data_IF_010195410698
#
_entry.id   IF_010195410698
#
_cell.length_a   1.000
_cell.length_b   1.000
_cell.length_c   1.000
_cell.angle_alpha   90.00
_cell.angle_beta   90.00
_cell.angle_gamma   90.00
#
_symmetry.space_group_name_H-M   'P 1'
#
loop_
_entity.id
_entity.type
_entity.pdbx_description
1 polymer ?
#
# COMPACT_ATOMS: atom_id res chain seq x y z
N UNK A 1 4.74 -12.60 -54.35
CA UNK A 1 4.58 -11.19 -53.38
C UNK A 1 4.44 -10.44 -54.52
N UNK A 2 3.01 -10.35 -54.02
CA UNK A 2 2.27 -8.78 -54.25
C UNK A 2 1.61 -8.33 -53.35
N UNK A 3 2.55 -6.87 -53.46
CA UNK A 3 2.23 -5.38 -52.68
C UNK A 3 0.43 -5.02 -52.59
N UNK A 4 0.05 -6.06 -51.87
CA UNK A 4 -1.40 -5.25 -51.61
C UNK A 4 -1.23 -4.16 -50.87
N UNK A 5 -1.16 -2.78 -51.60
CA UNK A 5 -0.77 -1.39 -51.08
C UNK A 5 -1.88 -1.16 -50.13
N UNK A 6 -1.86 -1.25 -49.12
CA UNK A 6 -2.89 -0.46 -48.02
C UNK A 6 -2.77 1.02 -48.82
N UNK A 7 -4.04 1.01 -49.40
CA UNK A 7 -4.85 2.48 -49.69
C UNK A 7 -5.89 2.94 -48.44
N UNK A 8 -5.43 4.35 -48.53
CA UNK A 8 -6.58 4.67 -47.14
C UNK A 8 -7.82 5.03 -47.71
N UNK A 9 -9.38 4.51 -47.24
CA UNK A 9 -10.35 4.55 -48.61
C UNK A 9 -10.64 5.46 -48.45
N UNK A 10 -10.87 5.64 -50.03
CA UNK A 10 -11.14 7.21 -50.90
C UNK A 10 -12.75 6.97 -50.76
N UNK A 11 -13.57 8.44 -50.16
CA UNK A 11 -15.19 8.63 -50.28
C UNK A 11 -15.69 8.42 -52.05
N UNK A 12 -14.50 8.33 -52.95
CA UNK A 12 -14.95 7.63 -54.14
C UNK A 12 -15.23 6.10 -54.31
N UNK A 13 -14.48 5.33 -53.68
CA UNK A 13 -14.65 4.26 -53.02
C UNK A 13 -16.27 3.40 -52.62
N UNK A 14 -16.91 4.77 -51.78
CA UNK A 14 -18.25 4.34 -51.65
C UNK A 14 -19.05 5.54 -51.39
N UNK A 15 -19.71 5.48 -52.57
CA UNK A 15 -20.84 6.56 -53.46
C UNK A 15 -22.28 6.30 -52.77
N UNK A 16 -22.73 5.61 -52.04
CA UNK A 16 -24.09 5.12 -51.45
C UNK A 16 -23.72 5.48 -50.16
N UNK A 17 -22.65 5.77 -49.45
CA UNK A 17 -23.03 6.09 -48.00
C UNK A 17 -22.85 7.61 -47.67
N UNK A 18 -23.91 7.93 -47.17
CA UNK A 18 -23.97 9.66 -46.59
C UNK A 18 -22.81 10.11 -45.91
N UNK A 19 -22.59 11.82 -45.70
CA UNK A 19 -21.54 12.46 -44.73
C UNK A 19 -21.80 11.55 -43.11
N UNK A 20 -22.72 11.20 -42.69
CA UNK A 20 -22.90 10.56 -41.15
C UNK A 20 -22.19 9.31 -41.46
N UNK A 21 -22.40 8.31 -42.39
CA UNK A 21 -21.89 7.06 -42.73
C UNK A 21 -20.27 7.08 -42.62
N UNK A 22 -19.87 8.14 -43.71
CA UNK A 22 -18.82 8.63 -43.93
C UNK A 22 -17.44 8.89 -42.38
N UNK A 23 -18.04 9.59 -41.86
CA UNK A 23 -17.50 9.74 -40.48
C UNK A 23 -17.30 8.92 -39.41
N UNK A 24 -18.39 7.49 -39.51
CA UNK A 24 -18.44 6.68 -38.56
C UNK A 24 -17.16 5.62 -39.40
N UNK A 25 -17.19 5.33 -40.60
CA UNK A 25 -16.28 4.49 -41.01
C UNK A 25 -15.09 5.02 -40.67
N UNK A 26 -14.44 6.65 -41.17
CA UNK A 26 -12.97 6.66 -40.32
C UNK A 26 -12.51 6.99 -38.84
N UNK A 27 -13.91 7.18 -38.24
CA UNK A 27 -13.77 6.20 -36.81
C UNK A 27 -13.12 4.89 -36.91
N UNK A 28 -13.82 4.21 -37.64
CA UNK A 28 -13.72 2.92 -37.62
C UNK A 28 -12.28 2.35 -38.10
N UNK A 29 -11.64 2.82 -39.05
CA UNK A 29 -9.86 3.21 -39.62
C UNK A 29 -9.55 3.23 -38.34
N UNK A 30 -9.31 4.20 -37.47
CA UNK A 30 -8.87 5.19 -36.44
C UNK A 30 -8.82 4.00 -35.12
N UNK A 31 -9.94 3.31 -35.23
CA UNK A 31 -10.26 2.58 -33.96
C UNK A 31 -9.66 1.37 -34.22
N UNK A 32 -9.90 0.33 -35.68
CA UNK A 32 -9.22 -1.24 -36.09
C UNK A 32 -8.16 -0.94 -36.67
N UNK A 33 -7.54 0.02 -37.30
CA UNK A 33 -6.10 -0.24 -38.09
C UNK A 33 -6.95 0.01 -39.33
N UNK A 34 -5.62 -0.12 -40.27
CA UNK A 34 -5.84 -0.26 -41.84
C UNK A 34 -5.91 -1.82 -42.22
N UNK A 35 -5.02 -2.72 -41.60
CA UNK A 35 -4.83 -4.05 -41.86
C UNK A 35 -6.27 -4.84 -41.60
N UNK A 36 -7.03 -4.14 -40.40
CA UNK A 36 -8.63 -4.97 -40.14
C UNK A 36 -9.57 -4.50 -41.25
N UNK A 37 -8.94 -3.43 -42.15
CA UNK A 37 -10.55 -2.84 -43.17
C UNK A 37 -10.08 -3.36 -44.52
N UNK A 38 -8.33 -4.31 -45.17
CA UNK A 38 -8.44 -4.45 -46.29
C UNK A 38 -9.08 -5.03 -47.01
N UNK A 39 -10.38 -5.60 -46.11
CA UNK A 39 -11.20 -6.55 -46.94
C UNK A 39 -12.59 -6.05 -47.41
N UNK A 40 -12.92 -4.59 -46.81
CA UNK A 40 -14.12 -3.69 -46.96
C UNK A 40 -14.37 -2.98 -47.96
N UNK A 41 -13.64 -2.55 -48.73
CA UNK A 41 -14.25 -1.99 -49.83
C UNK A 41 -14.66 -2.73 -51.20
N UNK A 42 -14.29 -4.00 -51.02
CA UNK A 42 -14.88 -5.07 -52.35
C UNK A 42 -15.91 -5.88 -51.03
N UNK A 43 -16.38 -5.25 -50.70
CA UNK A 43 -17.69 -5.46 -50.12
C UNK A 43 -18.67 -4.96 -51.11
N UNK A 44 -20.35 -6.02 -51.46
CA UNK A 44 -21.33 -5.10 -51.91
C UNK A 44 -21.70 -4.00 -51.25
N UNK A 45 -22.33 -3.07 -51.40
CA UNK A 45 -22.30 -1.80 -51.11
C UNK A 45 -23.38 -1.66 -50.04
N UNK A 46 -24.81 -2.94 -50.35
CA UNK A 46 -25.71 -2.91 -49.25
C UNK A 46 -24.86 -3.23 -48.07
N UNK A 47 -23.92 -4.28 -47.99
CA UNK A 47 -23.46 -5.05 -46.55
C UNK A 47 -21.94 -4.06 -46.05
N UNK A 48 -21.73 -2.76 -47.11
CA UNK A 48 -20.85 -1.61 -46.65
C UNK A 48 -21.54 -1.18 -45.35
N UNK A 49 -22.90 -0.23 -46.10
CA UNK A 49 -23.62 -0.05 -45.43
C UNK A 49 -24.57 -0.75 -44.43
N UNK A 50 -24.52 -1.68 -44.16
CA UNK A 50 -25.06 -2.76 -43.08
C UNK A 50 -24.35 -3.00 -41.94
N UNK A 51 -23.00 -2.60 -42.37
CA UNK A 51 -21.56 -2.95 -41.48
C UNK A 51 -21.01 -1.67 -40.78
N UNK A 52 -21.00 -0.85 -41.10
CA UNK A 52 -21.27 0.78 -40.42
C UNK A 52 -22.50 1.03 -39.80
N UNK A 53 -23.85 0.95 -40.55
CA UNK A 53 -25.15 1.09 -39.49
C UNK A 53 -24.90 -0.13 -37.88
N UNK A 54 -24.43 -1.20 -38.33
CA UNK A 54 -24.70 -2.08 -36.93
C UNK A 54 -23.32 -1.72 -36.41
N UNK A 55 -22.38 -0.97 -36.32
CA UNK A 55 -21.25 -0.56 -35.74
C UNK A 55 -21.71 1.08 -34.96
N UNK A 56 -21.99 1.84 -35.97
CA UNK A 56 -22.97 3.30 -35.19
C UNK A 56 -24.22 2.76 -34.01
N UNK A 57 -24.75 1.41 -34.39
CA UNK A 57 -25.77 0.99 -33.32
C UNK A 57 -24.89 0.41 -32.39
N UNK A 58 -23.86 0.18 -32.28
CA UNK A 58 -23.17 -1.01 -30.57
C UNK A 58 -22.50 0.13 -30.83
N UNK A 59 -21.79 0.96 -31.14
CA UNK A 59 -21.41 2.27 -30.08
C UNK A 59 -22.57 2.61 -29.52
N UNK A 60 -23.39 3.59 -29.70
CA UNK A 60 -24.30 3.99 -29.86
C UNK A 60 -24.86 3.40 -28.42
N UNK A 61 -25.49 2.08 -28.50
CA UNK A 61 -25.59 1.06 -27.51
C UNK A 61 -24.55 0.82 -26.20
N UNK A 62 -23.41 1.24 -26.91
CA UNK A 62 -22.01 0.75 -25.92
C UNK A 62 -22.13 2.41 -25.02
N UNK A 63 -22.02 3.43 -25.73
CA UNK A 63 -22.54 4.87 -24.76
C UNK A 63 -23.57 4.91 -23.91
N UNK A 64 -24.92 4.49 -24.70
CA UNK A 64 -26.09 3.91 -23.69
C UNK A 64 -25.80 3.21 -22.73
N UNK A 65 -25.07 2.22 -22.63
CA UNK A 65 -24.79 0.73 -21.67
C UNK A 65 -23.44 1.83 -20.59
N UNK A 66 -22.87 2.60 -20.96
CA UNK A 66 -22.17 3.06 -20.41
C UNK A 66 -22.36 4.31 -19.09
N UNK A 67 -23.25 4.59 -19.96
CA UNK A 67 -24.05 6.11 -19.30
C UNK A 67 -25.34 5.52 -18.59
N UNK A 68 -26.00 4.42 -18.64
CA UNK A 68 -26.52 3.46 -18.08
C UNK A 68 -26.00 2.98 -16.92
N UNK A 69 -24.60 2.48 -16.80
CA UNK A 69 -23.50 1.79 -15.69
C UNK A 69 -23.01 3.14 -14.85
N UNK A 70 -22.87 4.26 -15.68
CA UNK A 70 -22.51 5.45 -14.48
C UNK A 70 -23.94 6.40 -14.24
N UNK A 71 -24.82 5.77 -14.70
CA UNK A 71 -26.00 6.34 -13.86
C UNK A 71 -26.83 5.41 -13.09
N UNK A 72 -26.35 3.68 -13.17
CA UNK A 72 -26.49 2.86 -12.41
C UNK A 72 -25.14 2.33 -11.20
N UNK A 73 -24.21 3.16 -11.22
CA UNK A 73 -23.33 3.34 -9.91
C UNK A 73 -24.09 4.69 -9.23
N UNK A 74 -24.38 5.70 -9.74
CA UNK A 74 -25.09 6.82 -9.38
C UNK A 74 -26.36 6.39 -8.88
N UNK A 75 -27.06 5.52 -8.99
CA UNK A 75 -28.68 5.16 -8.86
C UNK A 75 -28.07 3.74 -7.42
N UNK A 76 -27.18 2.93 -7.71
CA UNK A 76 -27.18 1.78 -7.05
C UNK A 76 -26.25 2.42 -5.58
N UNK A 77 -25.59 3.87 -5.87
CA UNK A 77 -24.95 4.30 -4.20
C UNK A 77 -26.53 5.21 -3.65
N UNK A 78 -27.38 5.58 -4.60
CA UNK A 78 -28.84 6.51 -4.05
C UNK A 78 -29.98 5.76 -3.62
N UNK A 79 -30.76 4.53 -4.40
CA UNK A 79 -31.26 3.48 -3.62
C UNK A 79 -30.89 2.74 -2.21
N UNK A 80 -30.28 3.17 -2.08
CA UNK A 80 -29.93 3.26 -0.44
C UNK A 80 -31.28 3.50 -0.26
N UNK A 81 -32.67 2.63 -0.20
CA UNK A 81 -33.57 3.28 1.54
C UNK A 81 -33.53 4.44 2.16
N UNK A 82 -34.05 5.43 2.27
CA UNK A 82 -33.70 6.49 2.70
C UNK A 82 -33.78 5.86 4.67
N UNK A 83 -32.86 5.21 4.92
CA UNK A 83 -32.47 5.04 6.29
C UNK A 83 -32.61 6.25 6.60
N UNK A 84 -33.01 7.13 7.40
CA UNK A 84 -32.72 8.63 8.24
C UNK A 84 -32.13 8.22 9.32
N UNK A 85 -30.85 8.03 9.21
CA UNK A 85 -29.69 7.82 9.78
C UNK A 85 -28.99 9.14 9.92
N UNK A 86 -29.14 10.17 11.03
CA UNK A 86 -28.81 11.36 11.27
C UNK A 86 -27.47 11.25 10.58
N UNK A 87 -27.01 12.28 10.09
CA UNK A 87 -25.99 12.75 9.36
C UNK A 87 -25.08 12.61 11.01
N UNK A 88 -23.87 11.76 10.12
CA UNK A 88 -23.01 12.01 11.95
C UNK A 88 -21.74 12.94 11.17
N UNK A 89 -21.51 13.94 12.20
CA UNK A 89 -20.90 15.29 12.00
C UNK A 89 -19.68 14.78 12.03
N UNK A 90 -19.32 15.15 11.17
CA UNK A 90 -17.59 14.85 10.60
C UNK A 90 -16.86 15.76 10.24
N UNK A 91 -15.56 16.56 11.08
CA UNK A 91 -15.00 17.49 10.63
C UNK A 91 -13.46 16.82 9.93
N UNK A 92 -13.16 17.97 8.74
CA UNK A 92 -11.82 17.60 8.14
C UNK A 92 -10.57 18.20 8.71
N UNK A 93 -9.45 18.10 8.47
CA UNK A 93 -8.41 18.43 9.14
C UNK A 93 -8.55 19.31 8.52
N UNK A 94 -8.03 21.25 8.28
CA UNK A 94 -7.42 22.11 7.79
C UNK A 94 -6.56 21.69 6.85
N UNK A 95 -6.47 21.51 5.01
CA UNK A 95 -5.52 22.01 4.42
C UNK A 95 -4.73 23.42 4.07
N UNK A 96 -3.73 23.70 4.29
CA UNK A 96 -2.77 24.83 4.69
C UNK A 96 -2.60 24.87 3.16
N UNK A 97 -2.08 24.00 2.47
CA UNK A 97 -1.33 23.58 1.09
C UNK A 97 0.12 23.72 1.35
N UNK A 98 0.75 23.37 2.57
CA UNK A 98 1.84 23.13 2.27
C UNK A 98 2.60 22.03 1.91
N UNK A 99 3.88 22.09 1.73
CA UNK A 99 4.71 21.15 1.06
C UNK A 99 4.24 20.21 1.73
N UNK A 100 4.27 19.71 3.04
CA UNK A 100 4.54 18.78 3.98
C UNK A 100 2.71 17.92 3.92
N UNK A 101 1.90 18.95 3.36
CA UNK A 101 0.04 18.20 3.28
C UNK A 101 0.24 17.60 1.86
N UNK A 102 -0.22 16.30 2.45
CA UNK A 102 -0.92 15.35 1.79
C UNK A 102 -2.43 15.84 0.68
N UNK A 103 -2.14 16.28 -0.47
CA UNK A 103 -3.48 17.29 -0.68
C UNK A 103 -4.27 15.53 -1.57
N UNK A 104 -3.61 14.36 -1.73
CA UNK A 104 -4.78 13.14 -1.73
C UNK A 104 -4.97 12.97 -1.33
N UNK A 105 -4.41 12.71 -0.01
CA UNK A 105 -4.95 12.07 1.39
C UNK A 105 -6.05 13.30 1.93
N UNK A 106 -6.55 14.05 1.81
CA UNK A 106 -6.85 15.69 2.45
C UNK A 106 -8.00 15.42 1.36
N UNK A 107 -7.85 15.38 0.09
CA UNK A 107 -9.44 15.58 -1.07
C UNK A 107 -9.76 14.24 -0.60
N UNK A 108 -9.32 13.24 -0.28
CA UNK A 108 -10.26 11.66 0.31
C UNK A 108 -10.79 12.09 1.44
N UNK A 109 -10.41 12.84 2.35
CA UNK A 109 -10.61 12.74 3.72
C UNK A 109 -12.17 14.08 3.46
N UNK A 110 -12.03 15.03 2.52
CA UNK A 110 -13.32 15.50 2.22
C UNK A 110 -14.21 14.66 1.33
N UNK A 111 -14.19 13.94 0.33
CA UNK A 111 -14.79 13.25 -0.05
C UNK A 111 -15.82 12.10 0.77
N UNK A 112 -14.99 11.87 2.06
CA UNK A 112 -15.61 10.55 3.04
C UNK A 112 -16.80 11.39 4.08
N UNK A 113 -16.16 12.74 4.41
CA UNK A 113 -16.81 13.81 5.12
C UNK A 113 -18.21 14.63 4.37
N UNK A 114 -18.58 14.69 3.01
CA UNK A 114 -19.31 14.69 1.97
C UNK A 114 -20.09 13.85 2.04
N UNK A 115 -19.94 12.68 2.38
CA UNK A 115 -20.75 11.54 1.63
C UNK A 115 -21.24 11.01 3.73
N UNK A 116 -20.87 11.22 4.96
CA UNK A 116 -20.84 11.18 6.30
C UNK A 116 -21.85 12.10 6.48
N UNK A 117 -21.41 13.35 6.16
CA UNK A 117 -22.44 14.83 6.67
C UNK A 117 -23.68 14.46 5.42
N UNK A 118 -23.90 13.90 4.77
CA UNK A 118 -24.90 14.00 3.44
C UNK A 118 -25.00 15.45 2.65
N UNK A 119 -23.96 15.65 2.34
CA UNK A 119 -23.82 16.99 1.27
C UNK A 119 -23.98 16.94 0.06
N UNK A 120 -25.03 16.85 0.02
CA UNK A 120 -24.99 16.54 -1.73
C UNK A 120 -25.10 17.59 -2.84
N UNK A 121 -25.54 19.00 -2.33
CA UNK A 121 -25.56 20.35 -2.95
C UNK A 121 -24.39 20.43 -3.42
N UNK A 122 -24.14 21.20 -4.35
CA UNK A 122 -23.24 21.68 -4.64
C UNK A 122 -22.40 22.84 -4.63
N UNK A 123 -23.16 24.06 -3.95
CA UNK A 123 -22.68 25.24 -3.05
C UNK A 123 -22.24 24.60 -1.91
N UNK A 124 -22.98 23.54 -1.18
CA UNK A 124 -22.89 22.97 -0.17
C UNK A 124 -21.05 21.99 0.10
N UNK A 125 -21.18 21.68 -0.76
CA UNK A 125 -20.03 20.46 -1.05
C UNK A 125 -19.16 21.90 -0.78
N UNK A 126 -18.82 23.12 -1.90
CA UNK A 126 -18.15 23.70 -2.07
C UNK A 126 -17.71 24.59 -0.47
N UNK A 127 -18.94 24.93 -0.18
CA UNK A 127 -19.01 25.78 1.56
C UNK A 127 -18.33 24.93 2.36
N UNK A 128 -18.67 23.65 2.28
CA UNK A 128 -17.74 22.72 3.41
C UNK A 128 -16.48 22.76 3.21
N UNK A 129 -16.19 22.10 1.55
CA UNK A 129 -14.70 22.66 1.13
C UNK A 129 -13.66 23.62 1.74
N UNK A 130 -14.44 24.67 1.48
CA UNK A 130 -14.03 26.28 1.28
C UNK A 130 -13.31 26.44 2.93
N UNK A 131 -14.76 26.27 3.89
CA UNK A 131 -14.57 26.19 5.55
C UNK A 131 -13.02 25.11 5.83
N UNK A 132 -13.08 23.97 5.26
CA UNK A 132 -11.45 23.46 5.49
C UNK A 132 -10.37 24.03 4.84
N UNK A 133 -10.33 24.83 4.63
CA UNK A 133 -9.28 25.71 3.66
C UNK A 133 -8.26 26.48 4.69
N UNK A 134 -7.14 26.48 5.16
CA UNK A 134 -6.30 27.37 5.36
C UNK A 134 -4.96 27.55 5.00
N UNK A 135 -3.93 28.85 5.15
CA UNK A 135 -3.05 29.29 4.73
C UNK A 135 -3.09 29.51 3.43
N UNK A 136 -2.26 29.03 3.00
CA UNK A 136 -1.52 29.42 1.43
C UNK A 136 -3.21 28.75 0.25
N UNK A 137 -3.65 27.98 0.97
CA UNK A 137 -4.83 27.03 -0.11
C UNK A 137 -6.12 27.77 0.16
N UNK A 138 -6.54 28.85 1.09
CA UNK A 138 -7.33 29.73 1.32
C UNK A 138 -7.13 30.76 0.39
N UNK A 139 -5.98 31.56 0.72
CA UNK A 139 -5.39 32.77 -0.25
C UNK A 139 -6.28 32.65 -1.47
N UNK A 140 -5.55 31.05 -2.04
CA UNK A 140 -5.58 30.63 -3.27
C UNK A 140 -7.05 30.90 -4.08
N UNK A 141 -8.40 29.91 -2.76
CA UNK A 141 -9.58 29.68 -3.10
C UNK A 141 -10.52 31.05 -3.38
N UNK A 142 -9.94 32.40 -2.07
CA UNK A 142 -10.39 33.43 -2.28
C UNK A 142 -10.40 34.40 -3.64
N UNK A 143 -9.06 33.93 -4.00
CA UNK A 143 -8.97 35.33 -5.24
C UNK A 143 -9.01 34.57 -6.23
N UNK A 144 -9.29 33.44 -6.65
CA UNK A 144 -10.18 32.58 -7.39
C UNK A 144 -11.56 32.91 -7.85
N UNK A 145 -12.13 33.48 -6.46
CA UNK A 145 -13.66 33.57 -6.24
C UNK A 145 -13.80 35.53 -6.59
N UNK A 146 -12.58 35.86 -6.29
CA UNK A 146 -12.81 37.55 -6.02
C UNK A 146 -13.13 38.14 -7.90
N UNK A 147 -12.46 36.87 -8.87
CA UNK A 147 -12.65 37.30 -10.15
C UNK A 147 -13.49 37.44 -10.50
N UNK A 148 -14.41 36.18 -10.42
CA UNK A 148 -15.73 35.44 -10.86
C UNK A 148 -16.19 35.29 -9.47
N UNK A 149 -17.76 36.10 -9.31
CA UNK A 149 -18.52 35.25 -8.44
C UNK A 149 -19.33 34.01 -9.09
N UNK A 150 -19.01 32.81 -7.96
CA UNK A 150 -19.58 31.63 -8.54
C UNK A 150 -18.26 30.54 -9.56
N UNK A 151 -16.70 31.42 -9.29
CA UNK A 151 -15.99 30.56 -10.22
C UNK A 151 -15.97 29.01 -9.87
N UNK A 152 -16.56 28.53 -8.70
CA UNK A 152 -16.23 26.81 -8.24
C UNK A 152 -17.83 27.19 -8.47
N UNK A 153 -17.79 26.12 -9.21
CA UNK A 153 -19.69 25.45 -10.36
C UNK A 153 -19.85 24.36 -9.23
N UNK A 154 -19.06 22.95 -9.04
CA UNK A 154 -19.41 22.35 -8.40
C UNK A 154 -17.64 21.96 -7.33
N UNK A 155 -17.92 20.66 -6.74
CA UNK A 155 -16.73 19.90 -5.95
C UNK A 155 -15.28 19.40 -7.19
N UNK A 156 -15.92 18.90 -7.86
CA UNK A 156 -14.75 17.84 -8.84
C UNK A 156 -14.64 19.33 -9.49
N UNK A 157 -15.12 20.06 -9.89
CA UNK A 157 -14.87 21.22 -10.58
C UNK A 157 -13.69 22.18 -9.72
N UNK A 158 -13.98 22.34 -8.42
CA UNK A 158 -12.81 22.77 -7.57
C UNK A 158 -11.59 21.87 -7.60
N UNK A 159 -11.78 20.36 -7.23
CA UNK A 159 -10.78 19.68 -7.15
C UNK A 159 -10.11 19.50 -8.90
N UNK A 160 -10.68 19.74 -10.01
CA UNK A 160 -9.62 19.89 -11.50
C UNK A 160 -8.51 20.93 -11.04
N UNK A 161 -8.96 22.12 -10.66
CA UNK A 161 -8.14 23.40 -10.34
C UNK A 161 -7.43 22.99 -8.98
N UNK A 162 -7.76 22.46 -8.05
CA UNK A 162 -6.82 21.89 -6.83
C UNK A 162 -5.60 21.74 -7.32
N UNK A 163 -6.01 20.27 -7.57
CA UNK A 163 -4.66 19.17 -7.96
C UNK A 163 -3.87 19.87 -9.25
N UNK A 164 -3.54 20.38 -10.16
CA UNK A 164 -2.62 20.95 -10.35
C UNK A 164 -1.66 22.47 -9.96
N UNK A 165 -2.69 22.80 -8.64
CA UNK A 165 -1.83 24.19 -8.53
C UNK A 165 -1.15 23.46 -7.00
N UNK A 166 -1.66 22.42 -5.84
CA UNK A 166 -1.20 21.93 -4.88
C UNK A 166 -0.15 20.38 -5.26
N UNK A 167 -0.94 19.75 -6.11
CA UNK A 167 0.01 18.99 -6.89
C UNK A 167 1.17 19.28 -7.59
N UNK A 168 2.65 18.81 -6.94
CA UNK A 168 3.73 19.44 -7.96
C UNK A 168 4.12 18.08 -8.52
N UNK A 169 4.14 19.08 -10.08
CA UNK A 169 3.99 17.54 -11.09
C UNK A 169 4.57 16.36 -10.90
N UNK A 170 5.60 16.59 -9.85
CA UNK A 170 6.73 14.94 -9.90
C UNK A 170 5.97 14.34 -8.47
N UNK A 171 5.29 15.06 -7.77
CA UNK A 171 4.51 13.96 -6.55
C UNK A 171 4.28 12.68 -6.74
N UNK A 172 3.47 12.08 -7.47
CA UNK A 172 3.42 10.79 -8.05
C UNK A 172 4.62 10.33 -8.09
N UNK A 173 5.46 11.03 -8.48
CA UNK A 173 7.32 10.18 -9.13
C UNK A 173 7.90 10.12 -7.60
N UNK A 174 7.95 11.32 -6.89
CA UNK A 174 8.87 10.99 -5.70
C UNK A 174 7.73 9.59 -4.53
N UNK A 175 6.66 10.20 -4.62
CA UNK A 175 6.41 8.62 -3.78
C UNK A 175 6.41 7.50 -4.15
N UNK A 176 6.66 7.27 -5.30
CA UNK A 176 6.69 6.00 -6.26
C UNK A 176 8.65 5.41 -6.31
N UNK A 177 9.50 6.82 -6.04
CA UNK A 177 10.49 6.93 -6.18
C UNK A 177 11.05 6.54 -4.86
N UNK A 178 10.28 6.81 -3.68
CA UNK A 178 10.16 6.95 -2.19
C UNK A 178 10.17 5.28 -1.75
N UNK A 179 8.94 4.69 -2.60
CA UNK A 179 8.51 3.18 -1.94
C UNK A 179 9.38 2.22 -2.64
N UNK A 180 9.74 2.76 -3.62
CA UNK A 180 10.71 1.45 -4.47
C UNK A 180 11.87 1.22 -3.55
N UNK A 181 12.94 2.97 -2.99
CA UNK A 181 13.69 3.13 -2.23
C UNK A 181 13.64 2.50 -0.60
N UNK A 182 11.89 2.12 -0.45
CA UNK A 182 11.58 2.14 1.30
C UNK A 182 12.56 0.87 1.89
N UNK A 183 12.76 1.26 3.14
CA UNK A 183 13.97 0.09 3.43
C UNK A 183 13.56 0.02 4.84
N UNK A 184 13.64 -1.03 5.30
CA UNK A 184 13.20 -1.43 7.11
C UNK A 184 14.11 -0.88 7.73
N UNK A 185 15.52 -0.65 7.22
CA UNK A 185 16.51 -0.05 7.89
C UNK A 185 16.46 -0.40 9.83
N UNK A 186 16.87 0.55 10.69
CA UNK A 186 16.44 0.00 12.45
C UNK A 186 15.15 0.03 12.66
N UNK A 187 13.98 0.71 12.09
CA UNK A 187 12.63 0.66 12.58
C UNK A 187 12.08 -0.35 12.68
N UNK A 188 11.05 -0.56 13.44
CA UNK A 188 10.16 -1.60 13.55
C UNK A 188 9.68 -2.12 12.35
N UNK A 189 8.85 -3.99 12.36
CA UNK A 189 8.11 -3.71 10.88
C UNK A 189 7.29 -2.88 10.77
N UNK A 190 6.25 -3.15 11.83
CA UNK A 190 5.26 -2.02 11.91
C UNK A 190 5.39 -0.93 11.12
N UNK A 191 6.06 -0.39 11.43
CA UNK A 191 6.56 1.42 11.26
C UNK A 191 6.98 1.31 9.60
N UNK A 192 7.79 0.25 9.62
CA UNK A 192 7.88 0.29 7.92
C UNK A 192 6.85 -0.32 7.27
N UNK A 193 6.02 -1.11 7.13
CA UNK A 193 5.00 -1.90 6.80
C UNK A 193 3.56 -0.73 6.56
N UNK A 194 3.61 0.49 7.46
CA UNK A 194 2.81 1.58 7.74
C UNK A 194 3.40 2.68 6.51
N UNK A 195 4.47 3.20 6.75
CA UNK A 195 5.49 3.71 5.40
C UNK A 195 5.33 3.70 4.37
N UNK A 196 5.18 2.43 3.79
CA UNK A 196 4.98 1.57 2.13
C UNK A 196 3.55 2.00 2.18
N UNK A 197 2.55 1.61 2.83
CA UNK A 197 1.07 1.89 2.94
C UNK A 197 0.95 3.36 2.23
N UNK A 198 1.59 3.60 3.21
CA UNK A 198 1.68 5.37 3.40
C UNK A 198 2.18 6.30 2.21
N UNK A 199 3.20 5.68 1.50
CA UNK A 199 3.62 6.16 0.18
C UNK A 199 2.68 5.65 -1.32
N UNK A 200 2.03 4.38 -0.32
CA UNK A 200 1.02 3.69 -1.94
C UNK A 200 0.04 4.43 -1.46
N UNK A 201 -0.99 5.07 -0.88
CA UNK A 201 -2.08 5.82 -0.89
C UNK A 201 -1.51 7.57 -1.52
N UNK A 202 -0.51 7.82 -1.26
CA UNK A 202 0.10 9.21 -1.77
C UNK A 202 0.29 9.27 -3.11
N UNK A 203 0.57 7.76 -3.57
CA UNK A 203 1.04 8.08 -4.96
C UNK A 203 -0.28 8.15 -5.77
N UNK A 204 -0.72 9.64 -6.20
CA UNK A 204 -1.61 9.81 -7.03
C UNK A 204 -1.20 8.70 -8.99
N UNK A 205 -2.29 8.11 -8.85
CA UNK A 205 -2.43 7.36 -10.46
C UNK A 205 -2.87 5.79 -10.38
N UNK A 206 -2.12 5.02 -11.04
CA UNK A 206 -2.39 3.65 -11.46
C UNK A 206 -1.55 2.99 -10.50
N UNK A 207 -2.41 2.25 -9.24
CA UNK A 207 -1.15 1.21 -8.00
C UNK A 207 -0.23 0.70 -8.94
N UNK A 208 0.74 0.54 -7.93
CA UNK A 208 1.80 -0.84 -8.17
C UNK A 208 1.72 -1.91 -8.34
N UNK A 209 1.85 -2.70 -9.46
CA UNK A 209 1.72 -4.12 -9.41
C UNK A 209 1.88 -4.71 -8.11
N UNK A 210 1.35 -6.09 -7.90
CA UNK A 210 1.30 -6.62 -6.57
C UNK A 210 3.07 -7.20 -6.98
N UNK A 211 3.67 -8.04 -7.99
CA UNK A 211 5.31 -8.34 -8.19
C UNK A 211 6.13 -7.03 -7.75
N UNK A 212 6.04 -5.83 -8.15
CA UNK A 212 6.87 -4.64 -7.84
C UNK A 212 6.54 -4.58 -5.99
N UNK A 213 5.37 -4.83 -5.65
CA UNK A 213 5.39 -4.73 -4.65
C UNK A 213 6.30 -5.51 -3.47
N UNK A 214 5.60 -6.83 -3.58
CA UNK A 214 5.76 -7.64 -2.78
C UNK A 214 7.83 -7.67 -3.14
N UNK A 215 8.27 -7.70 -4.25
CA UNK A 215 9.81 -7.61 -5.14
C UNK A 215 10.09 -6.63 -3.66
N UNK A 216 9.78 -5.46 -3.84
CA UNK A 216 10.44 -3.89 -2.76
C UNK A 216 10.37 -4.60 -1.50
N UNK A 217 8.84 -4.92 -1.09
CA UNK A 217 9.03 -5.39 0.24
C UNK A 217 10.08 -6.11 0.97
N UNK A 218 10.06 -7.38 0.23
CA UNK A 218 10.71 -8.51 0.23
C UNK A 218 12.56 -8.33 0.17
N UNK A 219 12.87 -7.10 -0.55
CA UNK A 219 13.92 -7.04 -0.41
C UNK A 219 13.93 -5.43 0.16
N UNK A 220 12.89 -4.88 0.84
CA UNK A 220 13.06 -4.06 2.44
C UNK A 220 13.17 -4.55 3.46
N UNK A 221 12.53 -5.72 3.76
CA UNK A 221 12.54 -6.44 5.02
C UNK A 221 14.27 -6.86 5.34
N UNK A 222 14.62 -6.09 6.60
CA UNK A 222 15.69 -6.12 7.41
C UNK A 222 16.74 -7.82 7.35
N UNK A 223 17.48 -8.25 7.07
CA UNK A 223 18.16 -9.82 6.82
C UNK A 223 17.62 -10.03 8.24
N UNK A 224 17.38 -11.25 8.62
CA UNK A 224 17.33 -12.35 9.85
C UNK A 224 16.24 -13.59 9.11
N UNK A 225 15.81 -13.84 10.38
CA UNK A 225 14.43 -15.35 10.54
C UNK A 225 13.66 -14.80 9.32
N UNK A 226 12.99 -13.58 10.09
CA UNK A 226 11.64 -12.69 9.27
C UNK A 226 11.66 -12.75 7.88
N UNK A 227 12.82 -12.17 7.17
CA UNK A 227 13.11 -12.57 6.26
C UNK A 227 13.35 -13.38 5.45
N UNK A 228 13.95 -14.39 5.98
CA UNK A 228 14.22 -15.84 5.53
C UNK A 228 13.29 -17.02 5.16
N UNK A 229 11.78 -16.51 6.38
CA UNK A 229 10.76 -16.91 6.63
C UNK A 229 9.83 -16.62 5.04
N UNK A 230 9.71 -15.00 4.89
CA UNK A 230 9.34 -14.90 3.72
C UNK A 230 9.61 -14.57 2.49
N UNK A 231 11.17 -15.14 1.99
CA UNK A 231 11.63 -16.22 1.13
C UNK A 231 11.13 -17.58 0.67
N UNK A 232 10.82 -17.73 2.24
CA UNK A 232 10.70 -19.96 1.95
C UNK A 232 9.01 -19.70 1.26
N UNK A 233 8.53 -18.91 1.88
CA UNK A 233 6.53 -18.56 1.65
C UNK A 233 5.86 -18.39 0.46
N UNK A 234 7.32 -17.22 -0.44
CA UNK A 234 7.09 -16.48 -1.66
C UNK A 234 5.60 -16.27 -1.43
N UNK A 235 5.29 -15.33 -1.06
CA UNK A 235 4.16 -14.57 -1.18
C UNK A 235 3.58 -13.87 -2.64
N UNK A 236 2.81 -14.00 -3.24
CA UNK A 236 2.12 -13.84 -4.66
C UNK A 236 1.39 -12.21 -4.32
N UNK A 237 1.13 -11.56 -3.50
CA UNK A 237 0.66 -10.65 -2.80
C UNK A 237 1.18 -9.61 -1.89
N UNK A 238 1.39 -8.43 -1.54
CA UNK A 238 1.63 -7.18 -0.60
C UNK A 238 0.87 -7.75 0.73
N UNK A 239 -0.38 -7.82 0.64
CA UNK A 239 -1.07 -7.94 2.07
C UNK A 239 -0.61 -9.20 2.84
N UNK A 240 -0.56 -10.32 1.65
CA UNK A 240 0.17 -11.92 2.28
C UNK A 240 1.38 -11.61 2.90
N UNK A 241 1.74 -10.45 2.25
CA UNK A 241 3.52 -10.70 3.02
C UNK A 241 3.67 -10.42 3.83
N UNK A 242 3.02 -8.95 4.16
CA UNK A 242 2.80 -7.89 5.16
C UNK A 242 2.31 -9.16 6.78
N UNK A 243 1.33 -10.14 5.76
CA UNK A 243 0.98 -10.80 7.43
C UNK A 243 1.81 -11.86 7.56
N UNK A 244 2.52 -12.57 7.05
CA UNK A 244 3.60 -13.83 7.29
C UNK A 244 4.54 -12.69 7.85
N UNK A 245 5.17 -11.58 7.71
CA UNK A 245 6.37 -11.09 8.24
C UNK A 245 5.67 -10.64 9.69
N UNK A 246 4.64 -10.03 9.89
CA UNK A 246 4.62 -9.54 10.82
C UNK A 246 3.77 -11.04 12.24
N UNK A 247 3.28 -11.93 11.48
CA UNK A 247 3.36 -13.09 12.34
C UNK A 247 4.86 -13.91 12.72
N UNK A 248 5.48 -13.76 11.80
CA UNK A 248 6.75 -14.33 12.15
C UNK A 248 7.92 -13.44 13.30
N UNK A 249 7.74 -11.95 13.10
CA UNK A 249 8.27 -11.16 13.96
C UNK A 249 7.59 -11.15 14.75
N UNK A 250 6.54 -11.48 15.64
CA UNK A 250 5.43 -12.17 17.16
C UNK A 250 6.05 -13.19 17.17
N UNK A 251 6.22 -14.11 16.46
CA UNK A 251 6.87 -15.68 16.80
C UNK A 251 8.44 -15.36 17.26
N UNK A 252 9.21 -14.88 16.78
CA UNK A 252 10.59 -14.55 17.02
C UNK A 252 10.70 -13.57 18.50
N UNK A 253 9.94 -12.54 18.61
CA UNK A 253 9.55 -12.07 20.13
C UNK A 253 9.48 -12.34 20.93
N UNK A 254 8.24 -13.76 20.62
CA UNK A 254 8.11 -14.36 21.63
C UNK A 254 8.81 -15.63 22.22
N UNK A 255 9.74 -15.73 21.39
CA UNK A 255 10.79 -17.23 21.52
C UNK A 255 11.75 -16.49 22.28
N UNK A 256 11.97 -15.16 22.14
CA UNK A 256 13.34 -14.55 22.26
C UNK A 256 13.10 -14.26 24.05
N UNK A 257 11.87 -14.43 24.51
CA UNK A 257 11.17 -14.01 25.95
C UNK A 257 11.28 -12.34 25.76
N UNK A 258 11.20 -11.76 24.94
CA UNK A 258 10.78 -9.87 25.12
C UNK A 258 9.48 -9.89 26.05
N UNK A 259 9.18 -9.95 27.15
CA UNK A 259 8.11 -8.90 28.04
C UNK A 259 8.28 -7.39 27.03
N UNK A 260 6.50 -7.27 26.68
CA UNK A 260 7.06 -6.28 26.75
C UNK A 260 7.41 -5.10 27.66
N UNK A 261 8.25 -4.52 28.15
CA UNK A 261 8.75 -3.03 28.90
C UNK A 261 7.05 -2.09 29.01
N UNK A 262 5.83 -2.63 29.37
CA UNK A 262 4.74 -2.06 30.29
C UNK A 262 5.78 -0.39 31.19
N UNK A 263 6.05 0.33 30.65
CA UNK A 263 5.88 1.38 31.62
C UNK A 263 4.31 1.29 32.65
N UNK A 264 5.20 0.98 33.70
CA UNK A 264 4.47 0.88 35.12
C UNK A 264 4.05 2.24 35.34
N UNK A 265 3.12 3.30 34.83
CA UNK A 265 2.49 4.39 34.90
C UNK A 265 1.90 3.63 36.17
N UNK A 266 1.80 4.06 37.45
CA UNK A 266 1.43 4.08 38.49
C UNK A 266 -0.44 3.94 37.91
N UNK A 267 -0.85 2.68 38.53
CA UNK A 267 -2.64 3.09 38.97
C UNK A 267 -2.95 1.38 38.93
N UNK A 268 -3.38 0.82 40.06
CA UNK A 268 -3.87 -0.33 40.70
C UNK A 268 -4.80 -1.14 39.37
N UNK A 269 -4.53 -2.66 38.96
CA UNK A 269 -5.43 -3.06 38.51
C UNK A 269 -6.37 -3.34 39.45
N UNK A 270 -7.75 -3.58 38.44
CA UNK A 270 -8.64 -5.07 38.59
C UNK A 270 -8.53 -6.15 37.75
N UNK A 271 -8.19 -6.61 38.18
CA UNK A 271 -8.71 -8.34 38.06
C UNK A 271 -9.07 -9.16 36.74
N UNK A 272 -8.28 -9.57 36.07
CA UNK A 272 -9.03 -10.96 35.51
C UNK A 272 -8.40 -12.34 35.48
N UNK A 273 -9.34 -13.20 36.28
CA UNK A 273 -7.93 -14.31 36.53
C UNK A 273 -8.59 -15.58 35.53
N UNK A 274 -7.24 -16.10 34.70
CA UNK A 274 -7.21 -16.92 33.97
C UNK A 274 -6.01 -16.90 33.22
N UNK A 275 -5.16 -18.26 33.69
CA UNK A 275 -3.94 -18.53 32.96
C UNK A 275 -2.68 -18.87 34.24
N UNK A 276 -3.11 -18.43 35.83
CA UNK A 276 -2.43 -18.60 36.80
C UNK A 276 -2.50 -20.40 37.07
N UNK A 277 -2.18 -21.86 36.67
CA UNK A 277 -2.06 -22.82 36.81
C UNK A 277 -0.14 -23.62 36.22
N UNK A 278 0.32 -22.61 35.20
CA UNK A 278 1.66 -22.90 34.99
C UNK A 278 2.68 -22.68 36.00
N UNK A 279 2.51 -21.43 36.16
CA UNK A 279 3.61 -20.59 37.23
C UNK A 279 3.51 -20.89 38.95
N UNK A 280 2.68 -22.14 39.15
CA UNK A 280 2.99 -22.63 40.38
C UNK A 280 3.81 -23.59 40.42
N UNK A 281 3.88 -24.44 39.39
CA UNK A 281 4.87 -25.54 39.48
C UNK A 281 6.18 -25.06 39.14
N UNK A 282 6.79 -24.30 38.67
CA UNK A 282 8.15 -23.20 38.80
C UNK A 282 8.00 -23.36 39.95
N UNK A 283 7.40 -22.04 40.46
CA UNK A 283 7.03 -21.64 42.30
C UNK A 283 8.38 -22.59 43.07
N UNK A 284 7.36 -23.46 43.24
CA UNK A 284 7.53 -25.30 44.58
C UNK A 284 9.20 -25.50 44.29
N UNK A 285 9.72 -25.67 43.17
CA UNK A 285 10.71 -26.48 42.78
C UNK A 285 11.65 -25.20 43.09
N UNK A 286 11.80 -23.98 42.95
CA UNK A 286 12.55 -22.79 43.55
C UNK A 286 13.09 -22.84 44.93
N UNK A 287 11.93 -23.28 45.63
CA UNK A 287 12.37 -23.30 47.65
C UNK A 287 12.63 -24.73 47.71
N UNK A 288 12.91 -25.37 46.68
CA UNK A 288 13.30 -27.13 47.57
C UNK A 288 15.17 -27.13 47.66
N UNK A 289 15.60 -26.38 47.39
CA UNK A 289 17.03 -26.21 47.57
C UNK A 289 17.27 -28.18 46.66
N UNK A 290 17.24 -28.33 45.89
CA UNK A 290 17.22 -29.27 45.32
C UNK A 290 18.00 -29.17 43.78
N UNK A 291 18.67 -30.05 43.32
CA UNK A 291 19.21 -29.58 42.10
C UNK A 291 19.15 -29.98 40.72
N UNK A 292 18.70 -28.93 39.97
CA UNK A 292 18.20 -28.64 38.95
C UNK A 292 18.43 -29.96 37.67
N UNK A 293 19.48 -30.56 38.00
CA UNK A 293 19.89 -31.84 37.43
C UNK A 293 19.44 -33.30 37.91
N UNK A 294 19.30 -33.34 38.86
CA UNK A 294 19.28 -34.90 39.04
C UNK A 294 18.21 -35.15 40.40
N UNK A 295 17.54 -33.70 40.62
CA UNK A 295 16.57 -33.43 41.82
C UNK A 295 16.71 -33.49 43.29
N UNK A 296 18.18 -33.86 43.29
CA UNK A 296 18.69 -34.19 45.04
C UNK A 296 19.14 -33.40 45.03
N UNK A 297 19.02 -33.05 46.72
CA UNK A 297 18.77 -31.87 48.03
C UNK A 297 20.16 -31.50 47.97
N UNK A 298 20.60 -30.21 48.56
CA UNK A 298 21.65 -29.86 49.39
C UNK A 298 22.95 -29.52 47.85
N UNK A 299 23.07 -29.84 47.23
CA UNK A 299 23.45 -28.58 45.53
C UNK A 299 23.19 -28.44 44.31
N UNK A 300 23.65 -27.29 44.02
CA UNK A 300 23.06 -26.33 43.10
C UNK A 300 23.81 -27.36 41.66
N UNK A 301 23.20 -26.94 40.36
CA UNK A 301 23.31 -28.04 39.30
C UNK A 301 25.07 -28.06 38.95
N UNK A 302 25.76 -27.29 39.06
CA UNK A 302 27.13 -26.88 39.25
C UNK A 302 27.96 -27.77 39.82
N UNK A 303 27.66 -28.59 40.67
CA UNK A 303 28.32 -29.07 41.44
C UNK A 303 27.77 -31.10 41.97
N UNK A 304 27.23 -30.74 40.85
CA UNK A 304 26.24 -32.21 40.87
C UNK A 304 27.37 -33.19 40.50
N UNK A 305 27.21 -34.21 41.34
CA UNK A 305 28.16 -35.61 41.37
C UNK A 305 27.80 -36.41 40.23
N UNK A 306 26.68 -36.21 39.26
CA UNK A 306 26.12 -37.12 38.30
C UNK A 306 26.98 -36.08 36.58
N UNK A 307 27.04 -35.01 36.98
CA UNK A 307 27.26 -34.53 36.05
C UNK A 307 28.56 -35.00 34.80
N UNK A 308 28.34 -35.26 33.79
CA UNK A 308 29.37 -35.80 32.98
C UNK A 308 29.98 -34.80 32.29
N UNK A 309 30.21 -33.83 32.14
CA UNK A 309 30.83 -32.39 31.88
C UNK A 309 32.12 -32.49 32.55
N UNK A 310 32.29 -33.03 33.30
CA UNK A 310 34.20 -33.27 33.59
C UNK A 310 34.68 -34.36 33.65
N UNK A 311 35.23 -34.66 32.63
CA UNK A 311 36.34 -35.59 32.19
C UNK A 311 37.77 -34.84 32.34
N UNK A 312 38.31 -35.24 33.15
CA UNK A 312 39.88 -34.78 33.15
C UNK A 312 40.63 -34.38 31.75
N UNK A 313 40.94 -33.20 31.70
CA UNK A 313 42.37 -33.24 30.54
C UNK A 313 43.44 -33.65 31.06
N UNK A 314 43.91 -34.60 30.64
CA UNK A 314 45.08 -35.11 30.97
C UNK A 314 46.41 -33.89 31.16
N UNK A 315 47.07 -33.34 32.17
CA UNK A 315 48.27 -33.15 32.33
C UNK A 315 49.28 -33.68 31.70
N UNK A 316 50.05 -33.83 30.87
CA UNK A 316 51.31 -34.34 30.13
C UNK A 316 51.43 -33.50 29.04
N UNK A 317 52.95 -32.73 29.50
CA UNK A 317 54.20 -32.16 28.80
C UNK A 317 54.23 -30.77 29.60
N UNK A 318 54.98 -30.47 30.64
CA UNK A 318 55.81 -29.56 30.61
C UNK A 318 56.51 -30.16 31.76
N UNK A 319 57.62 -31.13 31.72
CA UNK A 319 59.08 -31.35 32.09
C UNK A 319 59.54 -31.61 31.08
N UNK A 320 60.77 -30.70 30.52
CA UNK A 320 61.92 -30.80 29.85
C UNK A 320 61.82 -29.38 29.24
N UNK A 321 63.45 -28.88 30.45
CA UNK A 321 64.39 -27.45 29.96
C UNK A 321 63.59 -26.81 30.99
N UNK A 322 63.92 -26.89 32.32
CA UNK A 322 64.72 -26.36 32.37
C UNK A 322 65.90 -26.65 32.81
N UNK A 323 67.08 -26.05 32.25
CA UNK A 323 68.72 -26.41 32.54
C UNK A 323 69.07 -26.40 31.34
N UNK A 324 69.42 -25.05 30.59
CA UNK A 324 70.83 -24.78 30.24
C UNK A 324 71.21 -23.55 29.76
N UNK A 325 71.66 -22.58 30.44
CA UNK A 325 71.96 -21.47 30.65
C UNK A 325 71.27 -20.05 30.42
N UNK A 326 70.72 -19.06 31.30
CA UNK A 326 72.09 -18.73 32.20
C UNK A 326 73.42 -18.49 31.77
N UNK A 327 73.64 -17.49 30.68
CA UNK A 327 74.83 -16.53 30.69
C UNK A 327 74.78 -15.49 29.04
N UNK A 328 75.13 -14.66 29.61
CA UNK A 328 74.94 -13.45 28.76
C UNK A 328 74.15 -12.68 28.35
N UNK A 329 74.06 -11.43 28.18
CA UNK A 329 75.07 -9.64 29.14
C UNK A 329 74.71 -9.09 28.06
N UNK A 330 74.69 -7.83 28.87
CA UNK A 330 75.20 -6.47 28.52
C UNK A 330 75.33 -6.10 26.70
N UNK A 331 74.64 -4.59 26.23
CA UNK A 331 75.68 -3.90 25.44
C UNK A 331 75.27 -4.00 23.98
N UNK A 332 74.30 -3.29 23.33
CA UNK A 332 74.94 -2.30 23.30
C UNK A 332 73.47 -1.23 22.49
#
# INVERSE_FOLDING_TARGET
>A
MEDSGSRLPARQDFPRLSDAHWATLEKLVILLGEAAFAGFPNLPAEQQKARVERFDKYESSLIAHSAAQASATYTASFVARPTTTKPVKMSVPTFDGKDSDSLVFWVREIEIALSANQIYDARAQIAFALSNFGGRARAWAMGRGTVTPGHFTSWSFMEQKLRPTFLLANVAYHHRSSFLRCKQGKRPLQDYVMELHNLEGAMAGAPLSEDVKVTVFMDGVRTGLVRTELFRRQPKTFSRAVHIVLLEDHCVGSAQGHTPHVKTSEGSTPMEISLVESARSQRTQRASGRCFGCNQPNHPRRNCPTNTWKAPRDKKILKSLEATASENGDSQ
#
